data_IF_436752381037
#
_entry.id   IF_436752381037
#
_cell.length_a   1.000
_cell.length_b   1.000
_cell.length_c   1.000
_cell.angle_alpha   90.00
_cell.angle_beta   90.00
_cell.angle_gamma   90.00
#
_symmetry.space_group_name_H-M   'P 1'
#
loop_
_entity.id
_entity.type
_entity.pdbx_description
1 polymer ?
#
# COMPACT_ATOMS: atom_id res chain seq x y z
N UNK A 1 -7.67 -26.33 11.40
CA UNK A 1 -7.68 -25.62 12.54
C UNK A 1 -8.66 -24.88 12.70
N UNK A 2 -8.65 -24.45 14.28
CA UNK A 2 -9.56 -23.07 14.35
C UNK A 2 -9.00 -22.07 13.88
N UNK A 3 -8.94 -21.13 13.20
CA UNK A 3 -8.58 -19.87 12.67
C UNK A 3 -9.27 -18.99 13.29
N UNK A 4 -8.10 -18.48 14.18
CA UNK A 4 -8.47 -17.30 15.40
C UNK A 4 -8.36 -15.51 15.31
N UNK A 5 -7.88 -15.27 14.29
CA UNK A 5 -7.61 -14.04 14.11
C UNK A 5 -7.76 -13.57 12.63
N UNK A 6 -8.66 -13.64 11.81
CA UNK A 6 -9.06 -13.43 10.72
C UNK A 6 -10.65 -12.32 10.69
N UNK A 7 -10.88 -11.30 9.84
CA UNK A 7 -11.93 -9.99 9.84
C UNK A 7 -12.96 -10.93 9.41
N UNK A 8 -14.22 -10.56 9.38
CA UNK A 8 -15.47 -11.38 8.62
C UNK A 8 -15.52 -11.25 7.21
N UNK A 9 -15.73 -12.10 6.73
CA UNK A 9 -15.80 -12.21 5.37
C UNK A 9 -16.49 -10.79 4.55
N UNK A 10 -17.83 -10.59 5.15
CA UNK A 10 -18.55 -9.30 4.81
C UNK A 10 -17.99 -7.94 5.14
N UNK A 11 -16.55 -8.08 5.62
CA UNK A 11 -15.28 -6.25 5.29
C UNK A 11 -14.62 -6.63 4.37
N UNK A 12 -14.81 -7.70 3.26
CA UNK A 12 -13.93 -7.37 2.00
C UNK A 12 -14.44 -6.39 1.22
N UNK A 13 -15.65 -6.63 0.87
CA UNK A 13 -16.25 -5.49 -0.62
C UNK A 13 -15.89 -4.09 -0.03
N UNK A 14 -15.94 -3.96 1.49
CA UNK A 14 -15.16 -2.32 2.06
C UNK A 14 -14.16 -2.36 2.22
N UNK A 15 -13.04 -3.02 2.19
CA UNK A 15 -11.70 -3.07 1.88
C UNK A 15 -11.17 -2.78 0.49
N UNK A 16 -12.02 -3.79 -0.39
CA UNK A 16 -11.56 -3.44 -1.76
C UNK A 16 -12.19 -2.25 -2.05
N UNK A 17 -13.18 -1.58 -2.05
CA UNK A 17 -13.81 -0.60 -2.62
C UNK A 17 -13.06 0.75 -2.15
N UNK A 18 -12.32 0.78 -0.55
CA UNK A 18 -11.53 1.71 -0.05
C UNK A 18 -10.60 1.90 -0.76
N UNK A 19 -9.68 0.74 -0.85
CA UNK A 19 -8.38 0.82 -1.65
C UNK A 19 -8.39 1.41 -2.92
N UNK A 20 -9.90 0.80 -3.75
CA UNK A 20 -9.57 1.62 -5.04
C UNK A 20 -10.25 2.62 -4.71
N UNK A 21 -11.13 3.37 -4.38
CA UNK A 21 -11.12 4.32 -4.05
C UNK A 21 -10.06 5.82 -3.73
N UNK A 22 -9.25 5.23 -2.57
CA UNK A 22 -7.83 6.10 -1.94
C UNK A 22 -6.92 5.99 -3.49
N UNK A 23 -6.54 4.86 -4.08
CA UNK A 23 -5.78 4.53 -4.69
C UNK A 23 -5.97 5.97 -6.08
N UNK A 24 -7.50 5.56 -6.48
CA UNK A 24 -7.49 6.32 -7.41
C UNK A 24 -7.14 8.21 -7.67
N UNK A 25 -8.36 8.12 -6.25
CA UNK A 25 -8.05 9.48 -5.09
C UNK A 25 -6.45 9.75 -5.37
N UNK A 26 -5.14 8.98 -4.77
CA UNK A 26 -4.11 9.78 -4.95
C UNK A 26 -3.42 9.97 -6.29
N UNK A 27 -3.80 9.06 -7.44
CA UNK A 27 -3.39 9.17 -9.21
C UNK A 27 -3.91 10.39 -9.04
N UNK A 28 -5.32 11.09 -8.79
CA UNK A 28 -6.06 11.92 -9.16
C UNK A 28 -4.74 13.10 -8.87
N UNK A 29 -4.47 13.28 -7.23
CA UNK A 29 -3.83 13.82 -6.96
C UNK A 29 -2.90 13.97 -7.34
N UNK A 30 -1.97 12.54 -7.84
CA UNK A 30 -0.38 13.32 -8.59
C UNK A 30 -0.36 14.04 -9.68
N UNK A 31 -1.85 14.01 -10.36
CA UNK A 31 -1.70 14.61 -11.60
C UNK A 31 -2.45 15.73 -11.48
N UNK A 32 -3.13 16.26 -10.50
CA UNK A 32 -3.50 17.46 -10.31
C UNK A 32 -2.68 18.51 -9.54
N UNK A 33 -1.97 17.93 -8.82
CA UNK A 33 -0.96 18.76 -7.70
C UNK A 33 -2.03 19.45 -6.98
N UNK A 34 -1.22 21.01 -7.46
CA UNK A 34 -1.56 21.89 -6.63
C UNK A 34 -3.73 22.07 -6.51
N UNK A 35 -4.22 22.26 -7.85
CA UNK A 35 -5.40 22.35 -8.32
C UNK A 35 -6.65 20.82 -7.45
N UNK A 36 -5.86 20.17 -7.01
CA UNK A 36 -7.08 19.57 -6.54
C UNK A 36 -7.49 19.24 -4.94
N UNK A 37 -8.77 19.47 -5.17
CA UNK A 37 -9.51 20.22 -4.02
C UNK A 37 -9.51 19.81 -2.49
N UNK A 38 -8.98 18.89 -2.01
CA UNK A 38 -7.95 18.44 -0.89
C UNK A 38 -6.90 18.63 -0.51
N UNK A 39 -6.09 19.06 -1.38
CA UNK A 39 -4.59 19.79 -1.58
C UNK A 39 -4.73 21.01 -0.61
N UNK A 40 -5.87 21.66 -0.27
CA UNK A 40 -5.66 22.92 0.43
C UNK A 40 -5.90 22.74 2.07
N UNK A 41 -6.11 21.08 2.42
CA UNK A 41 -5.95 21.18 3.78
C UNK A 41 -4.85 20.86 4.05
N UNK A 42 -4.62 22.47 4.24
CA UNK A 42 -2.91 22.25 5.26
C UNK A 42 -2.89 22.60 6.61
N UNK A 43 -2.15 22.25 7.12
CA UNK A 43 -2.31 22.55 9.27
C UNK A 43 -1.20 23.27 8.78
N UNK A 44 -1.22 23.74 9.90
CA UNK A 44 0.68 24.73 10.11
C UNK A 44 0.73 24.28 11.75
N UNK A 45 2.29 23.42 11.39
CA UNK A 45 2.80 23.06 12.91
C UNK A 45 3.91 24.36 12.58
N UNK A 46 4.21 24.38 13.78
CA UNK A 46 5.20 25.39 14.57
C UNK A 46 6.73 24.55 15.08
N UNK A 47 8.09 24.39 14.20
CA UNK A 47 9.23 23.47 14.24
C UNK A 47 10.25 24.72 13.73
N UNK A 48 11.35 24.56 14.84
CA UNK A 48 12.18 25.42 14.30
C UNK A 48 13.31 24.53 13.87
N UNK A 49 13.02 24.22 12.86
CA UNK A 49 13.88 23.39 11.73
C UNK A 49 15.07 24.31 11.92
N UNK A 50 16.63 23.57 11.73
CA UNK A 50 17.85 24.12 11.42
C UNK A 50 17.82 24.29 10.06
N UNK A 51 18.12 25.27 9.53
CA UNK A 51 18.21 25.97 8.32
C UNK A 51 19.04 24.68 7.44
N UNK A 52 19.14 23.62 7.56
CA UNK A 52 19.70 22.26 6.86
C UNK A 52 18.50 22.22 5.69
N UNK A 53 19.35 22.23 4.00
CA UNK A 53 19.32 21.94 2.69
C UNK A 53 17.78 20.65 2.41
N UNK A 54 17.72 19.43 3.48
CA UNK A 54 16.82 18.73 3.62
C UNK A 54 15.09 18.91 4.02
N UNK A 55 15.56 20.24 4.47
CA UNK A 55 14.02 21.01 4.95
C UNK A 55 13.43 21.22 3.59
N UNK A 56 13.84 21.70 2.64
CA UNK A 56 13.12 22.65 1.75
C UNK A 56 12.63 21.25 0.53
N UNK A 57 13.13 20.08 0.64
CA UNK A 57 12.67 19.06 -0.34
C UNK A 57 11.93 18.28 0.29
N UNK A 58 11.47 18.35 1.53
CA UNK A 58 10.66 17.17 2.33
C UNK A 58 9.53 17.79 2.87
N UNK A 59 9.78 19.19 3.61
CA UNK A 59 8.94 20.32 4.34
C UNK A 59 8.80 21.53 3.66
N UNK A 60 7.19 21.91 3.52
CA UNK A 60 7.10 23.27 2.76
C UNK A 60 7.22 24.13 3.77
N UNK A 61 8.60 24.98 3.76
CA UNK A 61 8.95 25.88 4.54
C UNK A 61 8.15 27.46 4.70
N UNK A 62 6.90 27.76 5.12
CA UNK A 62 6.95 29.17 5.58
C UNK A 62 7.73 29.82 5.93
N UNK A 63 7.37 31.13 5.85
CA UNK A 63 7.82 32.90 6.57
C UNK A 63 8.05 32.10 8.10
N UNK A 64 9.27 32.28 8.36
CA UNK A 64 9.40 32.52 10.21
C UNK A 64 9.32 30.82 10.53
N UNK A 65 9.78 29.73 9.86
CA UNK A 65 10.03 28.57 10.61
C UNK A 65 8.93 27.84 11.12
N UNK A 66 7.61 28.49 9.86
CA UNK A 66 6.41 27.49 10.20
C UNK A 66 6.40 26.19 8.78
N UNK A 67 6.10 25.18 8.98
CA UNK A 67 6.14 24.08 8.75
C UNK A 67 4.24 24.43 8.01
N UNK A 68 4.52 24.47 6.70
CA UNK A 68 2.92 23.55 6.03
C UNK A 68 3.10 22.93 5.68
N UNK A 69 2.22 21.91 6.14
CA UNK A 69 1.98 20.50 5.83
C UNK A 69 0.53 20.02 5.29
N UNK A 70 0.26 19.40 4.37
CA UNK A 70 -0.46 18.99 3.74
C UNK A 70 -1.08 17.46 4.18
N UNK A 71 -2.22 17.45 4.90
CA UNK A 71 -2.86 15.94 5.52
C UNK A 71 -3.35 14.91 4.61
N UNK A 72 -3.35 15.84 3.31
CA UNK A 72 -3.65 14.70 2.16
C UNK A 72 -3.36 13.55 2.11
N UNK A 73 -2.45 13.46 2.07
CA UNK A 73 -1.24 12.62 1.33
C UNK A 73 -1.05 11.04 2.55
N UNK A 74 -1.27 11.51 3.82
CA UNK A 74 -1.44 10.68 5.24
C UNK A 74 -2.96 10.35 5.39
N UNK A 75 -3.68 11.05 5.03
CA UNK A 75 -5.07 10.39 4.91
C UNK A 75 -5.95 9.46 3.91
N UNK A 76 -4.80 9.73 2.57
CA UNK A 76 -4.91 8.97 1.68
C UNK A 76 -3.89 7.69 1.92
N UNK A 77 -2.62 7.65 2.15
CA UNK A 77 -2.12 6.42 2.76
C UNK A 77 -2.35 5.76 3.74
N UNK A 78 -3.16 5.99 4.96
CA UNK A 78 -3.98 5.50 6.11
C UNK A 78 -5.18 4.56 5.46
N UNK A 79 -5.92 5.55 4.16
CA UNK A 79 -6.93 4.50 3.51
C UNK A 79 -6.39 3.68 2.55
N UNK A 80 -5.84 3.27 2.17
CA UNK A 80 -4.64 2.59 1.06
C UNK A 80 -4.27 1.19 2.29
N UNK A 81 -3.28 1.75 3.58
CA UNK A 81 -3.11 0.56 3.89
C UNK A 81 -4.36 -0.25 4.75
N UNK A 82 -5.20 0.75 5.48
CA UNK A 82 -6.53 -0.06 5.77
C UNK A 82 -7.14 -0.83 5.16
N UNK A 83 -7.37 -0.37 4.04
CA UNK A 83 -8.05 -0.87 2.48
C UNK A 83 -7.61 -2.43 2.79
N UNK A 84 -5.98 -2.17 2.17
CA UNK A 84 -5.34 -3.46 1.50
C UNK A 84 -5.52 -4.55 2.75
N UNK A 85 -5.15 -4.32 4.00
CA UNK A 85 -5.31 -4.99 5.34
C UNK A 85 -6.70 -5.96 5.47
N UNK A 86 -7.61 -5.12 5.56
CA UNK A 86 -8.95 -5.13 5.26
C UNK A 86 -9.30 -6.77 4.57
N UNK A 87 -8.61 -6.00 2.83
CA UNK A 87 -8.95 -6.87 1.38
C UNK A 87 -7.93 -8.10 2.20
N UNK A 88 -6.45 -8.14 2.52
CA UNK A 88 -6.13 -9.40 2.17
C UNK A 88 -5.95 -10.35 3.70
N UNK A 89 -6.93 -9.69 4.77
CA UNK A 89 -7.00 -10.15 5.93
C UNK A 89 -8.46 -10.77 6.41
N UNK A 90 -9.45 -10.62 5.11
CA UNK A 90 -10.76 -11.30 5.00
C UNK A 90 -11.11 -12.47 4.80
N UNK A 91 -12.21 -13.04 6.08
CA UNK A 91 -12.17 -15.09 5.66
C UNK A 91 -13.00 -14.79 4.37
N UNK A 92 -12.63 -15.94 3.40
CA UNK A 92 -13.31 -16.44 2.63
C UNK A 92 -14.71 -17.28 2.71
N UNK A 93 -15.62 -17.49 2.22
CA UNK A 93 -16.87 -18.10 2.86
C UNK A 93 -16.55 -19.39 2.91
N UNK A 94 -15.89 -20.21 2.15
CA UNK A 94 -15.18 -21.36 2.29
C UNK A 94 -13.52 -21.48 2.88
N UNK A 95 -13.03 -21.55 4.12
CA UNK A 95 -11.90 -21.31 4.47
C UNK A 95 -11.38 -22.94 4.70
N UNK A 96 -10.25 -23.11 4.03
CA UNK A 96 -9.72 -24.38 3.87
C UNK A 96 -8.34 -24.37 4.04
N UNK A 97 -7.37 -25.38 4.86
CA UNK A 97 -6.31 -25.10 5.22
C UNK A 97 -5.00 -24.96 3.75
N UNK A 98 -5.52 -25.10 2.56
CA UNK A 98 -4.83 -24.52 1.35
C UNK A 98 -4.70 -23.23 1.42
N UNK A 99 -5.88 -22.91 1.36
CA UNK A 99 -5.95 -21.17 1.46
C UNK A 99 -5.68 -20.51 2.85
N UNK A 100 -4.93 -20.95 3.95
CA UNK A 100 -4.54 -20.68 4.50
C UNK A 100 -3.06 -20.29 4.75
N UNK A 101 -2.50 -21.64 3.84
CA UNK A 101 -1.52 -21.54 3.47
C UNK A 101 -0.98 -20.85 2.23
N UNK A 102 -1.89 -20.56 1.13
CA UNK A 102 -1.74 -19.33 0.21
C UNK A 102 -1.36 -17.95 0.85
N UNK A 103 -2.26 -17.74 1.82
CA UNK A 103 -2.40 -16.05 2.24
C UNK A 103 -0.93 -15.99 3.32
N UNK A 104 -0.61 -17.32 4.02
CA UNK A 104 0.89 -17.16 4.74
C UNK A 104 1.90 -17.12 3.16
N UNK A 105 1.81 -17.34 2.83
CA UNK A 105 3.32 -17.78 1.96
C UNK A 105 3.26 -16.39 1.03
N UNK A 106 1.81 -15.95 0.64
CA UNK A 106 1.72 -14.40 -0.26
C UNK A 106 2.33 -13.41 0.99
N UNK A 107 2.07 -13.61 1.98
CA UNK A 107 2.63 -12.34 3.17
C UNK A 107 4.02 -12.45 3.12
N UNK A 108 4.61 -13.53 2.85
CA UNK A 108 6.28 -13.89 3.34
C UNK A 108 6.83 -13.27 1.80
N UNK A 109 6.20 -13.58 1.00
CA UNK A 109 6.24 -13.04 -0.40
C UNK A 109 6.28 -11.65 -0.48
N UNK A 110 5.30 -10.77 -0.16
CA UNK A 110 5.18 -9.57 0.17
C UNK A 110 6.47 -8.85 1.11
N UNK A 111 7.44 -9.44 2.08
CA UNK A 111 8.39 -9.44 2.65
C UNK A 111 9.63 -9.26 1.82
N UNK A 112 9.56 -10.56 1.47
CA UNK A 112 10.95 -10.66 0.10
C UNK A 112 11.34 -9.74 -0.97
N UNK A 113 9.45 -9.44 -1.45
CA UNK A 113 10.10 -8.26 -2.43
C UNK A 113 10.27 -7.19 -1.68
N UNK A 114 9.66 -6.58 -0.88
CA UNK A 114 9.84 -5.38 0.14
C UNK A 114 10.97 -5.12 0.33
N UNK A 115 12.38 -6.33 1.14
CA UNK A 115 13.69 -6.20 1.35
C UNK A 115 14.20 -6.27 -0.12
N UNK A 116 14.09 -6.87 -1.03
CA UNK A 116 14.64 -7.06 -2.47
C UNK A 116 14.78 -5.36 -2.73
N UNK A 117 13.26 -4.88 -2.65
CA UNK A 117 13.38 -3.49 -3.44
C UNK A 117 14.14 -2.51 -2.17
N UNK A 118 14.22 -2.87 -1.23
CA UNK A 118 14.90 -1.80 -0.08
C UNK A 118 16.18 -1.87 -0.70
N UNK A 119 17.15 -3.37 -0.76
CA UNK A 119 18.36 -3.44 -0.58
C UNK A 119 19.19 -2.65 -2.34
N UNK A 120 18.13 -3.05 -3.27
CA UNK A 120 18.21 -2.68 -4.56
C UNK A 120 18.28 -0.62 -4.04
N UNK A 121 17.04 -0.36 -3.55
CA UNK A 121 17.01 1.31 -3.64
C UNK A 121 18.83 1.57 -2.73
N UNK A 122 18.97 1.00 -1.54
CA UNK A 122 20.35 1.42 -1.25
C UNK A 122 21.32 1.22 -1.64
N UNK A 123 21.34 0.75 -2.56
CA UNK A 123 22.86 0.30 -3.59
C UNK A 123 23.06 1.29 -4.86
N UNK A 124 21.33 1.67 -5.18
CA UNK A 124 21.48 2.55 -6.35
C UNK A 124 20.69 3.92 -6.19
N UNK A 125 20.11 4.09 -5.54
CA UNK A 125 19.35 5.23 -4.99
C UNK A 125 19.81 6.37 -3.92
N UNK A 126 20.20 7.39 -4.24
CA UNK A 126 21.04 8.35 -3.23
C UNK A 126 19.95 9.93 -3.00
N UNK A 127 20.46 10.14 -2.10
CA UNK A 127 19.56 11.42 -1.59
C UNK A 127 17.81 11.39 -1.25
N UNK A 128 17.57 12.28 -1.87
CA UNK A 128 16.07 12.66 -1.27
C UNK A 128 15.36 11.82 -2.06
N UNK A 129 15.48 11.01 -3.41
CA UNK A 129 15.26 10.59 -4.16
C UNK A 129 14.81 8.96 -3.32
N UNK A 130 16.04 8.64 -2.48
CA UNK A 130 16.30 7.26 -1.59
C UNK A 130 14.75 7.82 -0.84
N UNK A 131 14.50 8.58 -0.41
CA UNK A 131 13.46 8.81 0.97
C UNK A 131 11.97 8.62 0.14
N UNK A 132 12.21 9.61 -1.29
CA UNK A 132 10.87 9.07 -1.81
C UNK A 132 10.33 7.91 -2.05
N UNK A 133 11.46 7.18 -2.47
CA UNK A 133 10.79 5.47 -2.84
C UNK A 133 10.84 4.85 -1.50
N UNK A 134 11.30 4.80 -0.38
CA UNK A 134 11.21 4.55 0.88
C UNK A 134 9.31 4.72 1.37
N UNK A 135 9.41 6.19 0.89
CA UNK A 135 8.19 5.89 1.41
C UNK A 135 6.90 5.37 0.61
N UNK A 136 7.02 5.23 -0.85
CA UNK A 136 6.41 4.32 -2.09
C UNK A 136 6.42 2.61 -1.92
N UNK A 137 7.74 2.45 -1.09
CA UNK A 137 8.14 0.94 -0.49
C UNK A 137 7.20 0.49 0.67
N UNK A 138 7.07 1.22 1.64
CA UNK A 138 6.12 0.97 2.56
C UNK A 138 4.74 0.42 2.39
N UNK A 139 4.32 0.51 1.25
CA UNK A 139 3.02 0.29 0.57
C UNK A 139 3.08 -1.50 -0.42
N UNK A 140 4.39 -1.91 -0.76
CA UNK A 140 4.94 -2.76 -1.24
C UNK A 140 4.21 -4.25 -0.98
N UNK A 141 4.78 -4.26 0.56
CA UNK A 141 4.66 -5.65 1.10
C UNK A 141 3.22 -5.92 1.05
N UNK A 142 1.95 -4.54 1.35
CA UNK A 142 0.88 -5.30 1.25
C UNK A 142 0.43 -5.18 0.21
N UNK A 143 1.03 -4.66 -1.35
CA UNK A 143 0.62 -4.73 -2.22
C UNK A 143 0.97 -6.37 -3.07
N UNK A 144 2.08 -6.59 -2.82
CA UNK A 144 2.19 -8.13 -3.38
C UNK A 144 1.55 -9.01 -3.19
N UNK A 145 1.76 -8.74 -1.14
CA UNK A 145 0.56 -10.28 -0.87
C UNK A 145 -0.71 -9.92 -1.53
N UNK A 146 -1.61 -8.74 -1.23
CA UNK A 146 -3.04 -9.03 -1.59
C UNK A 146 -3.35 -9.45 -3.48
N UNK A 147 -2.03 -9.20 -4.17
CA UNK A 147 -2.12 -9.30 -5.28
C UNK A 147 -1.95 -10.93 -5.54
N UNK A 148 -0.74 -11.12 -5.27
CA UNK A 148 -0.39 -12.71 -5.04
C UNK A 148 -1.20 -13.40 -4.35
N UNK A 149 -1.88 -13.09 -3.89
CA UNK A 149 -3.42 -13.86 -2.71
C UNK A 149 -4.27 -14.12 -3.81
N UNK A 150 -4.59 -12.96 -4.17
CA UNK A 150 -5.76 -13.46 -5.32
C UNK A 150 -5.53 -14.25 -6.44
N UNK A 151 -4.56 -13.84 -7.47
CA UNK A 151 -4.22 -14.67 -7.88
C UNK A 151 -3.51 -16.17 -7.73
N UNK A 152 -3.12 -16.04 -6.87
CA UNK A 152 -3.25 -18.18 -6.49
C UNK A 152 -4.58 -18.40 -6.47
N UNK A 153 -5.33 -17.58 -5.78
CA UNK A 153 -6.57 -18.21 -5.50
C UNK A 153 -8.03 -18.27 -6.64
N UNK A 154 -7.74 -17.18 -7.35
CA UNK A 154 -8.76 -17.25 -8.68
C UNK A 154 -7.99 -17.77 -9.99
N UNK A 155 -6.90 -17.60 -10.38
CA UNK A 155 -6.12 -17.99 -11.45
C UNK A 155 -5.33 -19.27 -11.56
N UNK A 156 -4.95 -19.22 -10.74
CA UNK A 156 -4.21 -21.01 -10.68
C UNK A 156 -4.85 -21.95 -11.10
N UNK A 157 -5.82 -21.76 -10.05
CA UNK A 157 -7.33 -23.07 -10.68
C UNK A 157 -7.68 -23.43 -11.88
N UNK A 158 -7.61 -21.93 -12.17
CA UNK A 158 -8.25 -21.64 -13.83
C UNK A 158 -7.24 -22.38 -15.12
N UNK A 159 -6.20 -21.78 -14.93
CA UNK A 159 -5.50 -22.44 -15.74
C UNK A 159 -5.38 -24.35 -15.62
N UNK A 160 -4.89 -24.71 -14.85
CA UNK A 160 -4.84 -26.17 -14.33
C UNK A 160 -6.05 -26.50 -14.66
N UNK A 161 -7.62 -26.71 -14.88
CA UNK A 161 -8.47 -26.80 -15.54
C UNK A 161 -8.44 -26.55 -17.14
N UNK A 162 -7.71 -25.30 -17.47
CA UNK A 162 -8.18 -25.14 -18.92
C UNK A 162 -6.75 -26.11 -19.70
N UNK A 163 -5.48 -26.64 -18.64
CA UNK A 163 -4.83 -27.74 -19.13
C UNK A 163 -5.05 -28.97 -19.13
N UNK A 164 -5.95 -29.51 -18.39
CA UNK A 164 -6.37 -31.15 -18.01
C UNK A 164 -7.28 -30.89 -19.43
N UNK A 165 -7.92 -30.06 -19.44
CA UNK A 165 -9.03 -30.24 -20.50
C UNK A 165 -8.14 -30.11 -21.72
N UNK A 166 -7.24 -29.77 -22.31
CA UNK A 166 -6.18 -29.31 -23.91
C UNK A 166 -5.34 -31.20 -23.72
N UNK A 167 -5.32 -32.01 -22.65
CA UNK A 167 -4.70 -33.14 -22.42
C UNK A 167 -6.02 -34.24 -23.09
N UNK A 168 -7.04 -33.88 -23.17
CA UNK A 168 -8.07 -34.87 -23.08
C UNK A 168 -8.82 -34.84 -24.85
#
# INVERSE_FOLDING_TARGET
MKTRYLLPGSWRPYGIVLTLTSVLVSICWLISGEDFPLAQINTYSYFDIPDWQFSDNIFSTGKGGTVVLNITDEILGIGIICGLFITGFSKLKIEDERIALIRLESLQWGIYVNFTVMVVCIIFVYDTWFLLVMIYNMFTPLFIFVARFYWLLYVSPAIEAKKERSLV
#
